data_IF_161284478635
#
_entry.id   IF_161284478635
#
_cell.length_a   1.000
_cell.length_b   1.000
_cell.length_c   1.000
_cell.angle_alpha   90.00
_cell.angle_beta   90.00
_cell.angle_gamma   90.00
#
_symmetry.space_group_name_H-M   'P 1'
#
loop_
_entity.id
_entity.type
_entity.pdbx_description
1 polymer ?
#
# COMPACT_ATOMS: atom_id res chain seq x y z
N UNK A 1 -8.81 23.37 -16.86
CA UNK A 1 -9.14 23.27 -15.83
C UNK A 1 -8.97 21.69 -15.36
N UNK A 2 -8.49 21.18 -16.38
CA UNK A 2 -8.34 19.28 -15.77
C UNK A 2 -7.33 19.01 -15.85
N UNK A 3 -5.81 19.96 -16.35
CA UNK A 3 -4.77 19.62 -16.27
C UNK A 3 -4.27 20.48 -14.45
N UNK A 4 -4.61 21.06 -13.68
CA UNK A 4 -4.70 21.91 -12.78
C UNK A 4 -5.41 20.90 -11.54
N UNK A 5 -6.74 20.49 -11.86
CA UNK A 5 -7.11 19.41 -11.31
C UNK A 5 -6.59 17.81 -11.10
N UNK A 6 -5.86 18.14 -11.72
CA UNK A 6 -4.68 16.40 -11.74
C UNK A 6 -3.57 17.04 -11.08
N UNK A 7 -3.23 17.63 -11.50
CA UNK A 7 -2.03 18.14 -10.57
C UNK A 7 -2.29 18.40 -8.79
N UNK A 8 -3.48 19.14 -8.76
CA UNK A 8 -4.19 19.18 -7.26
C UNK A 8 -4.36 17.46 -6.73
N UNK A 9 -4.83 16.44 -7.40
CA UNK A 9 -5.13 15.31 -6.86
C UNK A 9 -3.99 14.51 -6.81
N UNK A 10 -2.61 14.83 -7.76
CA UNK A 10 -1.35 14.46 -7.72
C UNK A 10 -1.16 14.64 -5.97
N UNK A 11 -0.48 15.82 -6.15
CA UNK A 11 -0.30 16.59 -4.75
C UNK A 11 -0.98 16.28 -3.27
N UNK A 12 -2.16 16.22 -3.67
CA UNK A 12 -2.92 15.41 -2.75
C UNK A 12 -2.84 13.88 -2.29
N UNK A 13 -2.38 12.78 -3.38
CA UNK A 13 -1.98 11.38 -3.21
C UNK A 13 -0.75 11.56 -2.41
N UNK A 14 0.42 12.41 -3.00
CA UNK A 14 1.80 12.30 -2.63
C UNK A 14 1.52 13.16 -0.76
N UNK A 15 0.82 14.20 -0.55
CA UNK A 15 0.76 14.50 0.70
C UNK A 15 -0.19 13.32 1.82
N UNK A 16 -0.91 12.59 1.03
CA UNK A 16 -1.01 11.55 1.85
C UNK A 16 -0.28 10.19 2.05
N UNK A 17 0.51 10.14 0.87
CA UNK A 17 1.69 8.90 1.00
C UNK A 17 2.50 9.50 2.32
N UNK A 18 2.60 10.83 2.39
CA UNK A 18 3.80 10.99 3.50
C UNK A 18 2.66 10.77 4.84
N UNK A 19 1.66 11.26 5.02
CA UNK A 19 1.00 11.31 6.52
C UNK A 19 0.85 9.91 6.58
N UNK A 20 0.54 8.95 5.82
CA UNK A 20 0.66 7.34 6.01
C UNK A 20 1.70 6.52 6.47
N UNK A 21 2.68 7.11 5.86
CA UNK A 21 4.06 6.75 6.07
C UNK A 21 4.50 7.32 7.51
N UNK A 22 4.53 8.51 7.74
CA UNK A 22 4.55 8.85 9.14
C UNK A 22 3.29 8.65 10.57
N UNK A 23 2.40 8.29 10.06
CA UNK A 23 1.24 7.38 10.86
C UNK A 23 1.86 6.16 10.82
N UNK A 24 1.95 5.09 9.66
CA UNK A 24 2.87 3.68 10.03
C UNK A 24 3.41 3.76 10.86
N UNK A 25 4.89 4.75 10.72
CA UNK A 25 6.07 5.24 11.78
C UNK A 25 5.81 5.23 13.45
N UNK A 26 4.82 6.11 13.29
CA UNK A 26 4.77 6.46 14.83
C UNK A 26 3.26 4.85 15.46
N UNK A 27 2.49 4.09 14.76
CA UNK A 27 1.97 2.99 15.09
C UNK A 27 2.82 1.86 15.28
N UNK A 28 4.15 1.88 14.66
CA UNK A 28 5.08 1.29 14.78
C UNK A 28 6.08 0.84 16.08
N UNK A 29 5.60 2.22 16.80
CA UNK A 29 6.39 2.22 18.35
C UNK A 29 6.13 1.74 19.30
N UNK A 30 4.64 1.99 19.12
CA UNK A 30 3.89 1.41 20.04
C UNK A 30 3.42 0.22 19.72
N UNK A 31 3.25 -0.56 18.66
CA UNK A 31 2.83 -1.78 18.42
C UNK A 31 4.56 -2.66 17.92
N UNK A 32 5.36 -3.28 18.86
CA UNK A 32 6.98 -3.58 18.34
C UNK A 32 6.87 -4.81 17.75
N UNK A 33 5.97 -5.63 18.35
CA UNK A 33 5.25 -7.30 18.23
C UNK A 33 4.59 -7.41 16.83
N UNK A 34 3.70 -6.33 16.56
CA UNK A 34 3.15 -6.36 14.98
C UNK A 34 3.79 -5.47 13.71
N UNK A 35 5.07 -5.43 14.09
CA UNK A 35 6.00 -4.50 12.84
C UNK A 35 5.97 -5.36 11.16
N UNK A 36 5.97 -6.63 11.92
CA UNK A 36 5.68 -7.48 10.63
C UNK A 36 4.46 -7.55 9.55
N UNK A 37 3.48 -6.66 10.41
CA UNK A 37 1.88 -5.95 9.31
C UNK A 37 2.34 -4.60 9.00
N UNK A 38 3.34 -3.75 9.32
CA UNK A 38 3.64 -2.46 9.03
C UNK A 38 3.19 -1.96 7.46
N UNK A 39 3.65 -2.86 6.62
CA UNK A 39 3.28 -2.56 5.39
C UNK A 39 2.17 -2.89 5.00
N UNK A 40 1.16 -4.10 5.67
CA UNK A 40 -0.24 -4.00 5.89
C UNK A 40 -0.90 -3.03 5.93
N UNK A 41 -0.59 -2.51 7.49
CA UNK A 41 -1.07 -0.94 7.84
C UNK A 41 -1.07 0.05 7.15
N UNK A 42 0.11 0.02 6.71
CA UNK A 42 0.51 1.23 5.17
C UNK A 42 -0.63 1.50 4.08
N UNK A 43 -0.59 -0.01 3.57
CA UNK A 43 -1.67 -0.04 2.33
C UNK A 43 -2.90 -0.01 2.72
N UNK A 44 -3.14 -0.30 4.27
CA UNK A 44 -4.70 -0.08 4.40
C UNK A 44 -5.02 1.64 4.64
N UNK A 45 -3.90 2.17 4.78
CA UNK A 45 -4.08 3.74 4.83
C UNK A 45 -4.62 4.27 3.64
N UNK A 46 -3.70 3.72 2.34
CA UNK A 46 -3.69 3.90 1.04
C UNK A 46 -5.45 3.28 0.75
N UNK A 47 -5.85 2.46 0.77
CA UNK A 47 -7.08 1.75 0.74
C UNK A 47 -8.44 2.99 1.12
N UNK A 48 -7.81 3.43 2.23
CA UNK A 48 -9.32 3.95 2.82
C UNK A 48 -9.24 5.99 2.49
N UNK A 49 -7.82 5.94 2.09
CA UNK A 49 -7.55 7.85 1.61
C UNK A 49 -7.77 7.72 0.35
N UNK A 50 -6.69 7.28 -0.61
CA UNK A 50 -6.67 7.16 -2.19
C UNK A 50 -7.68 7.62 -3.09
N UNK A 51 -8.81 6.32 -2.60
CA UNK A 51 -10.28 6.32 -3.56
C UNK A 51 -10.58 7.91 -3.12
N UNK A 52 -10.76 8.88 -2.39
CA UNK A 52 -11.37 9.79 -1.95
C UNK A 52 -10.57 11.04 -2.32
N UNK A 53 -9.51 10.58 -2.58
CA UNK A 53 -8.87 12.02 -3.99
C UNK A 53 -8.98 11.45 -5.27
N UNK A 54 -8.40 10.64 -6.04
CA UNK A 54 -8.65 10.10 -7.14
C UNK A 54 -9.58 8.94 -7.47
N UNK A 55 -11.01 9.44 -7.36
CA UNK A 55 -12.17 8.68 -7.73
C UNK A 55 -12.19 7.20 -8.83
N UNK A 56 -11.29 5.77 -8.11
CA UNK A 56 -11.57 4.97 -8.80
C UNK A 56 -12.08 3.92 -8.47
N UNK A 57 -12.87 3.31 -8.98
CA UNK A 57 -13.60 2.24 -8.54
C UNK A 57 -12.77 0.53 -9.01
N UNK A 58 -12.55 0.30 -7.98
CA UNK A 58 -12.15 -1.22 -8.55
C UNK A 58 -13.31 -2.38 -8.89
N UNK A 59 -12.91 -3.21 -9.46
CA UNK A 59 -13.96 -4.36 -9.54
C UNK A 59 -13.34 -5.60 -9.75
N UNK A 60 -13.44 -6.19 -8.48
CA UNK A 60 -12.79 -7.49 -8.25
C UNK A 60 -13.50 -8.68 -8.79
N UNK A 61 -12.75 -9.53 -9.83
CA UNK A 61 -13.42 -10.50 -10.10
C UNK A 61 -12.86 -12.37 -9.57
N UNK A 62 -13.23 -13.14 -9.32
CA UNK A 62 -12.85 -13.94 -8.60
C UNK A 62 -11.89 -14.37 -7.39
N UNK A 63 -12.13 -13.38 -6.48
CA UNK A 63 -11.89 -13.08 -5.21
C UNK A 63 -11.97 -14.31 -4.04
N UNK A 64 -12.94 -15.47 -4.23
CA UNK A 64 -13.07 -16.79 -3.54
C UNK A 64 -11.56 -17.39 -3.94
N UNK A 65 -10.99 -17.07 -4.99
CA UNK A 65 -9.91 -18.02 -5.09
C UNK A 65 -8.49 -17.21 -4.84
N UNK A 66 -8.43 -16.32 -4.55
CA UNK A 66 -7.55 -15.10 -3.92
C UNK A 66 -6.70 -15.60 -2.56
N UNK A 67 -7.50 -16.61 -1.92
CA UNK A 67 -7.29 -17.18 -0.58
C UNK A 67 -7.62 -18.62 -0.19
N UNK A 68 -7.39 -19.37 -1.54
CA UNK A 68 -7.88 -20.96 -1.18
C UNK A 68 -7.03 -21.74 -1.30
N UNK A 69 -5.57 -21.30 -1.25
CA UNK A 69 -4.59 -21.82 -1.02
C UNK A 69 -3.43 -21.31 -0.54
N UNK A 70 -2.42 -21.72 0.63
CA UNK A 70 -1.47 -20.80 1.36
C UNK A 70 -0.41 -22.15 1.67
N UNK A 71 0.53 -21.80 1.77
CA UNK A 71 1.56 -20.41 1.45
C UNK A 71 1.20 -20.22 -0.39
N UNK A 72 1.29 -19.09 -0.94
CA UNK A 72 1.01 -18.77 -2.54
C UNK A 72 2.01 -17.42 -2.92
N UNK A 73 2.53 -17.13 -4.25
CA UNK A 73 3.07 -16.61 -4.48
C UNK A 73 1.94 -15.93 -5.31
N UNK A 74 1.37 -14.52 -5.34
CA UNK A 74 0.62 -13.92 -6.47
C UNK A 74 1.54 -13.12 -7.26
N UNK A 75 1.18 -13.25 -8.31
CA UNK A 75 1.48 -12.93 -9.68
C UNK A 75 0.78 -11.90 -10.02
N UNK A 76 1.60 -10.86 -10.61
CA UNK A 76 0.56 -9.53 -11.17
C UNK A 76 1.43 -8.41 -12.37
N UNK A 77 0.56 -8.27 -13.19
CA UNK A 77 1.25 -7.25 -14.12
C UNK A 77 1.66 -6.22 -12.97
N UNK A 78 2.86 -5.44 -13.66
CA UNK A 78 3.23 -4.02 -12.83
C UNK A 78 2.96 -3.02 -13.82
N UNK A 79 2.21 -2.35 -13.87
CA UNK A 79 1.87 -1.11 -14.94
C UNK A 79 2.19 0.27 -14.48
N UNK A 80 1.45 0.48 -12.96
CA UNK A 80 1.25 1.65 -12.61
C UNK A 80 1.55 1.72 -11.36
N UNK A 81 1.58 2.85 -10.38
CA UNK A 81 1.64 3.33 -8.94
C UNK A 81 0.70 2.43 -8.43
N UNK A 82 -0.97 2.70 -9.28
CA UNK A 82 -2.06 2.57 -9.04
C UNK A 82 -2.30 0.99 -8.30
N UNK A 83 -1.00 0.07 -8.94
CA UNK A 83 -1.38 -1.24 -8.50
C UNK A 83 -1.43 -1.14 -6.99
N UNK A 84 -0.17 -0.55 -5.92
CA UNK A 84 -0.06 -0.78 -4.68
C UNK A 84 -1.96 -0.65 -4.25
N UNK A 85 -2.82 0.17 -4.75
CA UNK A 85 -3.84 -0.03 -4.13
C UNK A 85 -5.03 -1.04 -4.64
N UNK A 86 -4.46 -1.32 -6.07
CA UNK A 86 -5.34 -2.79 -6.15
C UNK A 86 -4.77 -3.99 -5.00
N UNK A 87 -3.34 -3.90 -5.23
CA UNK A 87 -3.06 -4.94 -3.81
C UNK A 87 -3.51 -4.70 -2.34
N UNK A 88 -3.79 -3.67 -2.11
CA UNK A 88 -4.16 -3.74 -0.49
C UNK A 88 -5.84 -3.70 -0.17
N UNK A 89 -6.51 -4.05 -2.15
CA UNK A 89 -8.13 -4.06 -2.07
C UNK A 89 -7.91 -5.98 -1.89
N UNK A 90 -7.10 -6.24 -2.67
CA UNK A 90 -7.47 -7.79 -3.14
C UNK A 90 -6.24 -9.22 -2.31
N UNK A 91 -5.25 -8.46 -2.05
CA UNK A 91 -4.17 -9.49 -1.45
C UNK A 91 -4.79 -9.96 0.04
N UNK A 92 -4.72 -11.19 0.11
CA UNK A 92 -4.89 -11.77 1.84
C UNK A 92 -4.51 -10.44 3.15
N UNK A 93 -4.78 -10.87 4.30
CA UNK A 93 -3.80 -10.22 5.29
C UNK A 93 -2.26 -11.30 5.20
N UNK A 94 -1.65 -10.35 5.48
CA UNK A 94 0.15 -11.23 5.70
C UNK A 94 0.64 -11.47 4.48
N UNK A 95 -0.33 -10.99 3.38
CA UNK A 95 0.91 -10.87 1.80
C UNK A 95 2.24 -9.61 2.16
N UNK A 96 3.35 -10.58 2.18
CA UNK A 96 4.24 -9.63 1.75
C UNK A 96 4.54 -8.77 0.17
N UNK A 97 4.80 -7.57 0.29
CA UNK A 97 5.17 -7.11 -1.38
C UNK A 97 6.74 -7.22 -1.25
N UNK A 98 6.79 -7.84 -2.67
CA UNK A 98 8.40 -7.92 -2.72
C UNK A 98 8.53 -6.41 -3.76
N UNK A 99 9.51 -5.85 -2.92
CA UNK A 99 10.12 -4.64 -3.01
C UNK A 99 11.53 -4.61 -3.22
N UNK A 100 12.16 -3.43 -4.31
CA UNK A 100 13.38 -3.36 -4.53
C UNK A 100 13.99 -2.64 -3.54
N UNK A 101 15.47 -3.48 -3.07
CA UNK A 101 16.75 -3.32 -1.97
C UNK A 101 16.92 -1.85 -1.73
N UNK A 102 16.84 -1.12 -2.76
CA UNK A 102 17.12 0.62 -2.67
C UNK A 102 16.04 1.18 -2.36
N UNK A 103 14.61 0.73 -1.91
CA UNK A 103 13.72 1.47 -1.02
C UNK A 103 14.24 1.71 0.33
N UNK A 104 15.33 0.15 1.05
CA UNK A 104 15.64 0.08 2.19
C UNK A 104 16.86 1.87 2.63
N UNK A 105 16.53 2.47 1.68
CA UNK A 105 17.73 3.22 1.74
C UNK A 105 16.68 4.50 2.10
N UNK A 106 15.27 4.38 1.77
CA UNK A 106 14.44 6.13 2.16
C UNK A 106 14.03 5.74 3.64
N UNK A 107 14.37 7.08 3.73
CA UNK A 107 13.40 6.69 5.64
C UNK A 107 12.41 6.89 5.73
N UNK A 108 12.26 5.98 7.04
CA UNK A 108 10.54 5.70 7.32
C UNK A 108 10.16 4.52 6.12
N UNK A 109 9.69 5.06 5.03
CA UNK A 109 9.22 4.23 4.17
C UNK A 109 9.98 3.07 4.78
N UNK A 110 11.40 2.74 3.75
CA UNK A 110 12.18 1.77 3.57
C UNK A 110 12.21 0.45 4.93
N UNK A 111 11.68 1.29 6.09
CA UNK A 111 11.70 0.88 7.66
C UNK A 111 10.61 -0.01 7.75
N UNK A 112 9.16 0.87 6.89
CA UNK A 112 8.31 0.15 6.95
C UNK A 112 8.49 -1.57 6.07
N UNK A 113 8.98 -1.12 4.96
CA UNK A 113 9.47 -2.64 4.23
C UNK A 113 10.61 -3.42 4.79
N UNK A 114 11.46 -2.84 5.38
CA UNK A 114 12.39 -3.96 5.71
C UNK A 114 11.86 -4.65 7.09
N UNK A 115 10.83 -4.20 8.10
CA UNK A 115 10.00 -4.92 8.79
C UNK A 115 9.22 -5.39 8.65
N UNK A 116 8.44 -5.00 7.35
CA UNK A 116 7.15 -6.24 6.97
C UNK A 116 7.63 -7.44 6.95
N UNK A 117 9.20 -7.74 6.70
CA UNK A 117 9.32 -9.47 6.13
C UNK A 117 10.00 -9.30 5.68
#
# INVERSE_FOLDING_TARGET
MKKLIFFIRAALVFLWLAVATIATSIWMIFHPNERVNADRHWLDWWQKGIPKIVPVKFIVKGKEYIDSVRPAVYVSNHQHLLDALMIAQVYPPRTLVVAKKELKKIPLAGYIFDKAG
#
